data_IF_698940172199
#
_entry.id   IF_698940172199
#
_cell.length_a   1.000
_cell.length_b   1.000
_cell.length_c   1.000
_cell.angle_alpha   90.00
_cell.angle_beta   90.00
_cell.angle_gamma   90.00
#
_symmetry.space_group_name_H-M   'P 1'
#
loop_
_entity.id
_entity.type
_entity.pdbx_description
1 polymer ?
#
# COMPACT_ATOMS: atom_id res chain seq x y z
N UNK A 1 -56.06 0.11 16.41
CA UNK A 1 -56.18 -0.99 17.27
C UNK A 1 -56.73 -0.71 18.38
N UNK A 2 -57.46 -1.47 19.62
CA UNK A 2 -57.77 -1.35 20.80
C UNK A 2 -57.44 -2.33 21.48
N UNK A 3 -56.72 -2.05 22.81
CA UNK A 3 -56.09 -3.15 23.79
C UNK A 3 -56.90 -4.74 23.79
N UNK A 4 -58.38 -4.98 23.50
CA UNK A 4 -59.24 -5.34 23.45
C UNK A 4 -58.79 -6.03 22.48
N UNK A 5 -59.07 -5.99 21.12
CA UNK A 5 -58.88 -6.34 20.05
C UNK A 5 -57.37 -6.95 20.12
N UNK A 6 -56.04 -6.21 20.47
CA UNK A 6 -54.88 -6.32 20.28
C UNK A 6 -54.57 -8.03 21.16
N UNK A 7 -55.29 -8.03 22.64
CA UNK A 7 -55.66 -9.36 23.18
C UNK A 7 -56.04 -10.29 23.19
N UNK A 8 -56.93 -9.98 21.88
CA UNK A 8 -58.03 -11.51 21.65
C UNK A 8 -57.34 -11.84 20.75
N UNK A 9 -56.45 -10.78 19.26
CA UNK A 9 -55.78 -11.42 18.16
C UNK A 9 -54.78 -12.56 18.47
N UNK A 10 -53.76 -12.16 19.64
CA UNK A 10 -52.70 -12.35 20.50
C UNK A 10 -52.77 -13.67 21.71
N UNK A 11 -54.12 -13.77 21.33
CA UNK A 11 -54.85 -14.71 22.60
C UNK A 11 -54.03 -14.82 23.67
N UNK A 12 -53.88 -13.14 24.37
CA UNK A 12 -53.48 -12.97 26.11
C UNK A 12 -54.33 -12.15 26.39
N UNK A 13 -54.42 -11.68 28.00
CA UNK A 13 -55.26 -11.41 28.14
C UNK A 13 -55.20 -10.11 28.30
N UNK A 14 -56.11 -8.57 28.55
CA UNK A 14 -56.44 -7.19 28.37
C UNK A 14 -55.35 -6.45 29.36
N UNK A 15 -54.72 -7.11 30.36
CA UNK A 15 -54.31 -6.33 31.54
C UNK A 15 -52.86 -6.74 31.21
N UNK A 16 -52.42 -8.00 30.21
CA UNK A 16 -51.37 -8.04 29.91
C UNK A 16 -50.85 -7.29 28.89
N UNK A 17 -51.75 -6.53 27.79
CA UNK A 17 -51.49 -5.87 27.11
C UNK A 17 -51.37 -3.70 27.67
N UNK A 18 -52.26 -3.82 28.77
CA UNK A 18 -52.44 -2.64 29.92
C UNK A 18 -50.82 -2.81 30.20
N UNK A 19 -50.14 -3.65 30.59
CA UNK A 19 -49.38 -3.87 31.03
C UNK A 19 -48.14 -3.64 30.12
N UNK A 20 -47.85 -3.60 29.11
CA UNK A 20 -47.20 -3.43 28.06
C UNK A 20 -47.20 -1.68 27.61
N UNK A 21 -48.54 -1.32 27.51
CA UNK A 21 -48.59 -0.01 26.99
C UNK A 21 -48.30 0.88 28.07
N UNK A 22 -48.20 0.43 28.90
CA UNK A 22 -48.29 1.63 30.52
C UNK A 22 -46.57 1.02 30.72
N UNK A 23 -45.76 0.31 29.88
CA UNK A 23 -43.87 0.28 30.52
C UNK A 23 -43.74 -0.93 31.62
N UNK A 24 -45.11 -1.00 32.82
CA UNK A 24 -45.38 -2.02 33.03
C UNK A 24 -44.92 -3.68 33.26
N UNK A 25 -44.91 -3.99 32.31
CA UNK A 25 -44.45 -5.09 31.71
C UNK A 25 -43.81 -5.24 30.51
N UNK A 26 -42.89 -6.13 29.97
CA UNK A 26 -42.75 -6.00 28.49
C UNK A 26 -43.38 -7.21 27.86
N UNK A 27 -43.90 -7.38 26.27
CA UNK A 27 -44.16 -8.52 25.87
C UNK A 27 -43.04 -10.12 26.08
N UNK A 28 -43.53 -10.86 26.20
CA UNK A 28 -42.40 -12.38 26.16
C UNK A 28 -41.82 -12.30 24.44
N UNK A 29 -40.29 -12.74 24.54
CA UNK A 29 -39.69 -12.89 23.05
C UNK A 29 -40.89 -13.20 22.08
N UNK A 30 -41.83 -14.71 22.80
CA UNK A 30 -42.23 -15.09 21.59
C UNK A 30 -43.26 -14.37 20.95
N UNK A 31 -44.07 -13.53 21.77
CA UNK A 31 -44.86 -12.71 20.99
C UNK A 31 -44.46 -11.60 20.09
N UNK A 32 -43.43 -11.16 20.29
CA UNK A 32 -42.56 -10.13 19.35
C UNK A 32 -42.86 -10.27 17.87
N UNK A 33 -42.23 -11.21 17.25
CA UNK A 33 -42.98 -10.95 15.89
C UNK A 33 -44.13 -11.12 15.52
N UNK A 34 -45.71 -12.01 16.74
CA UNK A 34 -46.38 -11.66 16.14
C UNK A 34 -47.29 -10.65 16.16
N UNK A 35 -46.76 -9.54 17.23
CA UNK A 35 -46.86 -8.32 17.28
C UNK A 35 -46.52 -7.42 15.87
N UNK A 36 -45.62 -7.72 16.01
CA UNK A 36 -44.72 -6.82 14.64
C UNK A 36 -46.04 -6.83 13.33
N UNK A 37 -46.37 -8.66 12.89
CA UNK A 37 -46.95 -8.89 12.18
C UNK A 37 -48.06 -8.11 12.08
N UNK A 38 -48.83 -8.19 13.05
CA UNK A 38 -50.13 -7.99 13.36
C UNK A 38 -50.37 -6.18 13.28
N UNK A 39 -49.20 -5.42 13.82
CA UNK A 39 -49.32 -4.19 13.63
C UNK A 39 -48.89 -3.96 12.20
N UNK A 40 -48.12 -4.36 11.73
CA UNK A 40 -47.75 -4.82 9.87
C UNK A 40 -46.50 -3.65 10.40
N UNK A 41 -45.45 -3.56 11.06
CA UNK A 41 -44.43 -3.07 10.92
C UNK A 41 -43.41 -4.36 11.18
N UNK A 42 -42.18 -3.61 11.35
CA UNK A 42 -40.87 -4.19 11.65
C UNK A 42 -41.00 -4.53 12.81
N UNK A 43 -39.70 -6.11 13.09
CA UNK A 43 -39.25 -6.13 14.33
C UNK A 43 -38.48 -4.84 14.87
N UNK A 44 -38.01 -4.20 14.08
CA UNK A 44 -36.46 -3.05 14.05
C UNK A 44 -37.86 -1.81 14.82
N UNK A 45 -38.84 -1.82 13.90
CA UNK A 45 -39.84 -0.66 14.08
C UNK A 45 -40.38 -1.08 15.29
N UNK A 46 -41.06 -2.07 15.98
CA UNK A 46 -41.73 -2.01 17.11
C UNK A 46 -40.59 -1.84 18.60
N UNK A 47 -39.37 -1.91 18.29
CA UNK A 47 -38.63 -1.45 19.50
C UNK A 47 -38.00 -0.23 19.40
N UNK A 48 -38.58 0.47 18.47
CA UNK A 48 -38.15 2.22 18.25
C UNK A 48 -37.13 2.05 17.42
N UNK A 49 -36.33 0.89 16.85
CA UNK A 49 -35.03 1.07 16.10
C UNK A 49 -35.12 1.50 14.53
N UNK A 50 -35.03 3.10 14.29
CA UNK A 50 -35.34 3.35 13.18
C UNK A 50 -33.95 3.16 12.06
N UNK A 51 -34.34 2.50 11.44
CA UNK A 51 -33.02 2.03 10.63
C UNK A 51 -32.15 3.61 9.80
N UNK A 52 -32.69 4.50 9.39
CA UNK A 52 -32.43 5.25 9.15
C UNK A 52 -31.69 6.20 9.96
N UNK A 53 -32.19 6.71 10.96
CA UNK A 53 -31.42 7.60 12.10
C UNK A 53 -30.26 6.90 12.33
N UNK A 54 -30.51 5.82 12.54
CA UNK A 54 -29.06 4.19 12.93
C UNK A 54 -27.77 4.74 11.65
N UNK A 55 -28.33 4.43 10.81
CA UNK A 55 -27.60 5.02 9.31
C UNK A 55 -26.84 6.47 9.11
N UNK A 56 -27.82 7.46 9.76
CA UNK A 56 -27.25 8.73 9.77
C UNK A 56 -26.35 8.95 10.99
N UNK A 57 -26.50 8.42 12.12
CA UNK A 57 -25.79 8.18 13.38
C UNK A 57 -23.94 7.22 13.08
N UNK A 58 -24.45 6.39 12.27
CA UNK A 58 -22.88 5.66 12.09
C UNK A 58 -22.08 6.89 10.85
N UNK A 59 -22.61 7.36 10.24
CA UNK A 59 -22.49 8.20 8.86
C UNK A 59 -22.09 9.28 9.97
N UNK A 60 -22.68 9.89 10.83
CA UNK A 60 -21.78 11.14 11.41
C UNK A 60 -20.72 10.62 12.46
N UNK A 61 -20.72 9.37 13.03
CA UNK A 61 -20.12 9.00 13.89
C UNK A 61 -18.30 9.22 13.30
N UNK A 62 -18.36 8.08 11.91
CA UNK A 62 -17.23 8.23 10.93
C UNK A 62 -16.76 9.44 10.97
N UNK A 63 -17.54 10.69 10.54
CA UNK A 63 -16.98 11.70 10.10
C UNK A 63 -16.25 12.24 11.48
N UNK A 64 -16.43 12.02 12.61
CA UNK A 64 -16.64 12.42 14.07
C UNK A 64 -14.67 11.82 14.08
N UNK A 65 -15.00 10.36 14.13
CA UNK A 65 -14.20 9.37 14.37
C UNK A 65 -12.93 10.04 13.43
N UNK A 66 -12.82 10.29 11.85
CA UNK A 66 -12.25 10.98 11.08
C UNK A 66 -11.78 12.42 11.27
N UNK A 67 -12.11 13.56 11.77
CA UNK A 67 -11.71 14.51 12.38
C UNK A 67 -10.93 14.18 13.54
N UNK A 68 -11.06 13.25 14.30
CA UNK A 68 -9.46 12.73 15.36
C UNK A 68 -8.37 12.66 14.87
N UNK A 69 -8.53 12.35 13.76
CA UNK A 69 -7.27 11.99 12.77
C UNK A 69 -6.55 13.22 12.54
N UNK A 70 -7.05 14.28 11.96
CA UNK A 70 -6.85 15.55 11.55
C UNK A 70 -6.05 16.01 12.75
N UNK A 71 -6.95 15.95 13.65
CA UNK A 71 -6.76 16.74 14.78
C UNK A 71 -5.72 16.87 16.01
N UNK A 72 -5.69 15.32 15.69
CA UNK A 72 -4.20 14.75 16.60
C UNK A 72 -4.94 13.93 17.92
N UNK A 73 -6.33 14.52 18.32
CA UNK A 73 -6.78 13.76 18.92
C UNK A 73 -7.19 12.71 19.33
N UNK A 74 -6.34 11.71 20.58
CA UNK A 74 -5.94 10.74 20.48
C UNK A 74 -6.69 10.17 21.51
N UNK A 75 -7.16 10.82 22.61
CA UNK A 75 -8.07 10.42 23.74
C UNK A 75 -9.60 10.97 23.52
N UNK A 76 -9.95 11.36 22.52
CA UNK A 76 -11.22 11.16 21.96
C UNK A 76 -11.30 10.34 20.51
N UNK A 77 -10.10 9.93 20.48
CA UNK A 77 -10.53 8.56 19.29
C UNK A 77 -10.60 7.20 19.94
N UNK A 78 -9.88 7.37 21.07
CA UNK A 78 -9.49 5.99 22.32
C UNK A 78 -11.60 5.60 22.55
N UNK A 79 -12.09 7.28 22.98
CA UNK A 79 -13.08 7.11 23.70
C UNK A 79 -14.07 6.61 22.77
N UNK A 80 -14.12 7.47 21.62
CA UNK A 80 -14.76 6.83 20.51
C UNK A 80 -14.96 5.31 20.17
N UNK A 81 -13.93 4.78 19.90
CA UNK A 81 -13.44 3.60 19.81
C UNK A 81 -14.27 2.57 20.38
N UNK A 82 -13.96 2.52 21.94
CA UNK A 82 -14.47 2.47 23.09
C UNK A 82 -16.06 2.30 23.42
N UNK A 83 -16.42 3.05 23.23
CA UNK A 83 -18.09 3.28 23.35
C UNK A 83 -18.05 2.32 22.41
N UNK A 84 -18.01 2.46 20.86
CA UNK A 84 -18.71 1.56 19.94
C UNK A 84 -18.70 0.42 19.88
N UNK A 85 -17.78 -0.31 20.80
CA UNK A 85 -17.51 -1.77 20.80
C UNK A 85 -18.29 -2.45 21.92
N UNK A 86 -18.02 -1.65 23.29
CA UNK A 86 -18.80 -1.85 24.27
C UNK A 86 -20.38 -1.61 23.01
N UNK A 87 -21.03 -0.73 22.53
CA UNK A 87 -22.27 -1.18 21.82
C UNK A 87 -22.90 -2.31 20.84
N UNK A 88 -21.71 -2.13 20.05
CA UNK A 88 -21.78 -3.32 18.70
C UNK A 88 -20.25 -4.05 18.75
N UNK A 89 -20.51 -4.97 20.03
CA UNK A 89 -19.57 -5.98 20.11
C UNK A 89 -18.96 -6.76 18.82
N UNK A 90 -19.98 -6.92 17.83
CA UNK A 90 -19.42 -8.08 16.76
C UNK A 90 -19.02 -7.24 15.33
N UNK A 91 -19.30 -5.95 15.37
CA UNK A 91 -18.47 -4.74 14.43
C UNK A 91 -16.86 -4.99 14.78
N UNK A 92 -16.44 -5.66 13.17
CA UNK A 92 -14.99 -5.78 13.21
C UNK A 92 -14.46 -4.27 12.62
N UNK A 93 -15.12 -3.77 12.17
CA UNK A 93 -14.60 -1.89 11.93
C UNK A 93 -14.73 -1.29 12.87
N UNK A 94 -15.12 -1.23 14.05
CA UNK A 94 -15.24 -0.39 15.37
C UNK A 94 -14.17 -1.11 15.97
N UNK A 95 -14.20 -2.74 16.06
CA UNK A 95 -12.73 -3.28 17.08
C UNK A 95 -11.48 -2.91 16.14
N UNK A 96 -11.22 -2.33 14.90
CA UNK A 96 -10.10 -1.94 13.98
C UNK A 96 -9.90 -0.43 14.74
N UNK A 97 -11.14 0.15 15.00
CA UNK A 97 -10.55 1.45 15.33
C UNK A 97 -10.15 1.49 17.00
N UNK A 98 -10.57 0.57 18.00
CA UNK A 98 -10.36 0.53 18.97
C UNK A 98 -8.82 -0.05 19.25
N UNK A 99 -8.71 -1.10 18.22
CA UNK A 99 -7.13 -1.57 18.00
C UNK A 99 -6.23 -0.59 17.72
N UNK A 100 -6.63 0.22 16.44
CA UNK A 100 -5.75 1.54 16.22
C UNK A 100 -5.50 2.18 17.66
N UNK A 101 -6.83 2.58 18.28
CA UNK A 101 -6.39 3.48 19.06
C UNK A 101 -5.44 3.00 20.49
N UNK A 102 -5.60 1.79 20.79
CA UNK A 102 -4.61 1.20 21.89
C UNK A 102 -2.53 1.20 20.95
N UNK A 103 -2.80 0.47 19.82
CA UNK A 103 -1.59 0.88 19.38
C UNK A 103 -1.14 2.58 19.23
N UNK A 104 -1.86 3.20 19.10
CA UNK A 104 -1.03 5.26 19.55
C UNK A 104 -1.26 5.22 20.92
N UNK A 105 -1.64 4.92 21.79
CA UNK A 105 -1.61 5.36 23.16
C UNK A 105 -0.17 4.10 23.62
N UNK A 106 0.57 3.14 23.08
CA UNK A 106 0.89 2.72 22.77
C UNK A 106 2.02 3.16 22.70
N UNK A 107 2.26 3.93 21.39
CA UNK A 107 3.06 5.16 21.07
C UNK A 107 3.59 5.83 21.58
N UNK A 108 2.36 6.50 22.45
CA UNK A 108 2.61 8.07 22.68
C UNK A 108 2.85 7.94 24.40
N UNK A 109 2.84 7.09 24.79
CA UNK A 109 3.18 6.82 26.59
C UNK A 109 4.15 7.44 26.70
N UNK A 110 4.32 7.86 27.99
CA UNK A 110 5.64 9.00 28.23
C UNK A 110 6.81 8.22 28.86
N UNK A 111 6.77 7.06 29.08
CA UNK A 111 7.77 6.02 29.62
C UNK A 111 7.58 4.74 28.58
N UNK A 112 9.07 4.89 28.05
CA UNK A 112 9.40 3.96 26.63
C UNK A 112 9.44 2.45 27.53
N UNK A 113 9.04 1.35 27.32
CA UNK A 113 8.70 0.30 28.25
C UNK A 113 8.63 -0.09 29.05
N UNK A 114 7.38 1.11 29.50
CA UNK A 114 6.57 1.02 30.80
C UNK A 114 5.39 -0.28 30.79
N UNK A 115 5.00 -0.47 32.04
CA UNK A 115 3.89 -2.12 31.48
C UNK A 115 2.61 -1.09 30.89
N UNK A 116 2.09 -0.08 31.32
CA UNK A 116 1.41 0.65 30.62
C UNK A 116 1.27 0.84 28.94
N UNK A 117 2.81 0.99 28.31
CA UNK A 117 3.08 0.94 27.29
C UNK A 117 2.75 -0.46 26.18
N UNK A 118 3.35 -1.54 27.24
CA UNK A 118 3.01 -2.70 26.44
C UNK A 118 1.75 -3.34 26.74
N UNK A 119 1.10 -3.12 28.06
CA UNK A 119 -0.30 -3.34 27.94
C UNK A 119 -1.35 -2.94 27.05
N UNK A 120 -0.90 -1.35 25.84
CA UNK A 120 -1.78 -1.17 25.02
C UNK A 120 -1.18 -1.71 23.88
N UNK A 121 0.04 -2.55 24.14
CA UNK A 121 0.42 -3.03 22.29
C UNK A 121 -0.03 -4.59 22.40
N UNK A 122 -0.39 -4.72 23.52
CA UNK A 122 -0.88 -6.28 23.53
C UNK A 122 -2.04 -6.44 23.25
N UNK A 123 -3.23 -5.13 23.81
CA UNK A 123 -4.44 -5.26 23.73
C UNK A 123 -4.69 -5.09 21.91
N UNK A 124 -3.95 -4.16 21.79
CA UNK A 124 -3.61 -3.41 19.83
C UNK A 124 -3.54 -4.84 19.41
N UNK A 125 -2.41 -5.88 19.57
CA UNK A 125 -2.34 -7.44 18.85
C UNK A 125 -3.41 -8.11 19.15
N UNK A 126 -3.98 -8.14 20.10
CA UNK A 126 -5.14 -9.51 20.50
C UNK A 126 -6.66 -8.57 19.91
N UNK A 127 -6.75 -7.56 19.55
CA UNK A 127 -8.21 -7.11 18.77
C UNK A 127 -7.71 -7.20 17.71
N UNK A 128 -6.56 -7.19 16.49
CA UNK A 128 -6.12 -7.13 15.27
C UNK A 128 -6.12 -8.68 14.95
N UNK A 129 -5.65 -10.07 15.69
CA UNK A 129 -5.69 -11.21 15.70
C UNK A 129 -7.10 -11.50 15.50
N UNK A 130 -7.92 -11.47 16.36
CA UNK A 130 -9.52 -11.56 16.55
C UNK A 130 -9.96 -10.69 14.99
N UNK A 131 -9.62 -9.64 14.51
CA UNK A 131 -10.22 -9.09 13.29
C UNK A 131 -9.60 -10.13 12.14
N UNK A 132 -8.19 -10.64 12.14
CA UNK A 132 -8.06 -11.70 11.19
C UNK A 132 -8.77 -12.89 11.22
N UNK A 133 -9.10 -13.48 11.94
CA UNK A 133 -9.62 -14.77 12.46
C UNK A 133 -11.31 -14.35 12.15
N UNK A 134 -11.90 -13.36 12.59
CA UNK A 134 -13.26 -12.98 12.24
C UNK A 134 -13.90 -13.13 10.97
N UNK A 135 -13.48 -11.44 10.20
CA UNK A 135 -13.19 -11.20 8.86
C UNK A 135 -13.10 -12.17 7.86
N UNK A 136 -14.17 -11.75 7.02
CA UNK A 136 -14.28 -12.11 5.96
C UNK A 136 -13.93 -11.06 4.54
N UNK A 137 -13.94 -10.13 5.15
CA UNK A 137 -13.37 -8.81 4.24
C UNK A 137 -11.78 -8.77 4.40
N UNK A 138 -11.35 -9.06 2.66
CA UNK A 138 -9.67 -8.70 3.09
C UNK A 138 -9.28 -7.37 2.84
N UNK A 139 -9.77 -6.33 3.23
CA UNK A 139 -9.10 -4.76 3.32
C UNK A 139 -8.67 -5.26 4.54
N UNK A 140 -10.13 -5.12 5.59
CA UNK A 140 -10.31 -5.21 6.85
C UNK A 140 -9.19 -6.29 7.08
N UNK A 141 -8.59 -7.54 7.12
CA UNK A 141 -7.77 -8.49 7.25
C UNK A 141 -6.16 -7.89 6.83
N UNK A 142 -5.93 -7.16 5.88
CA UNK A 142 -5.01 -6.71 5.62
C UNK A 142 -4.37 -5.02 6.23
N UNK A 143 -5.87 -4.72 6.62
CA UNK A 143 -5.37 -3.35 7.61
C UNK A 143 -5.09 -3.76 8.88
N UNK A 144 -5.42 -5.14 9.28
CA UNK A 144 -5.29 -5.34 10.75
C UNK A 144 -4.02 -6.38 10.62
N UNK A 145 -3.34 -7.03 9.92
CA UNK A 145 -2.24 -7.66 9.44
C UNK A 145 -0.95 -6.41 9.62
N UNK A 146 -1.52 -4.94 8.67
CA UNK A 146 -0.29 -3.82 9.22
C UNK A 146 -0.04 -3.70 10.48
N UNK A 147 -1.54 -3.38 11.35
CA UNK A 147 -1.49 -3.00 12.53
C UNK A 147 -0.89 -3.78 13.32
N UNK A 148 -0.87 -5.25 13.45
CA UNK A 148 -0.27 -5.98 14.17
C UNK A 148 1.29 -6.09 14.34
N UNK A 149 1.80 -5.89 12.64
CA UNK A 149 3.42 -5.74 12.42
C UNK A 149 3.98 -4.65 13.08
N UNK A 150 2.92 -3.58 13.18
CA UNK A 150 3.48 -2.35 13.76
C UNK A 150 3.56 -2.64 15.62
N UNK A 151 2.36 -3.32 15.92
CA UNK A 151 2.11 -3.35 17.59
C UNK A 151 3.54 -4.38 17.93
N UNK A 152 3.47 -5.75 17.10
CA UNK A 152 4.25 -6.56 17.80
C UNK A 152 6.00 -6.08 17.32
N UNK A 153 6.42 -5.05 16.35
CA UNK A 153 7.78 -4.75 16.11
C UNK A 153 8.07 -3.73 17.23
N UNK A 154 7.21 -3.04 18.10
CA UNK A 154 7.22 -2.45 19.19
C UNK A 154 7.50 -2.81 20.50
N UNK A 155 6.49 -3.99 20.45
CA UNK A 155 6.83 -5.16 21.74
C UNK A 155 8.54 -5.59 21.29
N UNK A 156 8.76 -5.27 20.27
CA UNK A 156 10.28 -6.20 20.31
C UNK A 156 9.99 -8.01 19.57
N UNK A 157 8.71 -8.01 19.36
CA UNK A 157 8.24 -9.67 19.02
C UNK A 157 8.61 -9.60 17.54
N UNK A 158 9.81 -9.33 16.95
CA UNK A 158 9.57 -9.20 15.62
C UNK A 158 9.51 -10.47 14.57
N UNK A 159 9.63 -11.69 14.91
CA UNK A 159 9.68 -12.94 14.45
C UNK A 159 8.71 -12.95 14.20
N UNK A 160 7.51 -12.44 15.54
CA UNK A 160 6.40 -12.63 15.08
C UNK A 160 5.54 -11.79 14.26
N UNK A 161 5.92 -10.90 13.83
CA UNK A 161 6.03 -9.56 13.45
C UNK A 161 5.93 -10.23 11.75
N UNK A 162 7.07 -10.45 11.78
CA UNK A 162 7.63 -11.13 10.23
C UNK A 162 7.15 -12.43 9.67
N UNK A 163 6.33 -12.98 10.19
CA UNK A 163 5.29 -13.86 10.23
C UNK A 163 3.89 -13.21 9.75
N UNK A 164 3.56 -12.50 10.46
CA UNK A 164 2.34 -11.52 9.56
C UNK A 164 2.93 -10.84 8.22
N UNK A 165 3.61 -9.90 8.23
CA UNK A 165 4.44 -9.13 7.43
C UNK A 165 4.56 -9.80 5.86
N UNK A 166 4.80 -11.38 6.10
CA UNK A 166 5.37 -12.16 4.89
C UNK A 166 3.82 -12.35 4.29
N UNK A 167 2.37 -12.57 4.51
CA UNK A 167 1.39 -12.93 4.03
C UNK A 167 0.68 -11.66 3.75
N UNK A 168 1.49 -10.27 4.06
CA UNK A 168 0.61 -8.95 3.47
C UNK A 168 1.03 -8.60 1.98
N UNK A 169 -0.07 -8.13 1.23
CA UNK A 169 0.43 -7.57 -0.32
C UNK A 169 1.40 -6.98 -0.07
N UNK A 170 1.84 -6.04 0.46
CA UNK A 170 2.56 -5.00 0.69
C UNK A 170 3.57 -5.32 1.57
N UNK A 171 3.76 -6.27 1.46
CA UNK A 171 5.11 -7.26 2.51
C UNK A 171 6.51 -6.54 2.62
N UNK A 172 6.75 -5.87 1.52
CA UNK A 172 8.07 -5.59 1.85
C UNK A 172 8.01 -3.91 1.79
N UNK A 173 7.16 -3.76 2.16
CA UNK A 173 6.93 -2.43 3.09
C UNK A 173 7.46 -2.60 4.55
N UNK A 174 6.22 -3.57 4.64
CA UNK A 174 6.26 -4.25 6.18
C UNK A 174 7.62 -4.25 6.99
N UNK A 175 8.26 -5.13 5.91
CA UNK A 175 9.47 -6.06 6.53
C UNK A 175 10.42 -4.75 6.90
N UNK A 176 10.51 -3.77 6.77
CA UNK A 176 11.42 -2.99 7.50
C UNK A 176 11.27 -2.17 8.98
N UNK A 177 10.29 -3.14 9.42
CA UNK A 177 9.83 -2.52 10.25
C UNK A 177 10.27 -4.26 11.58
N UNK A 178 10.41 -5.61 10.87
CA UNK A 178 10.70 -6.39 11.37
C UNK A 178 12.22 -6.76 11.15
N UNK A 179 12.74 -6.09 10.12
CA UNK A 179 14.27 -6.38 10.12
C UNK A 179 15.30 -5.75 11.01
N UNK A 180 16.48 -6.23 11.18
CA UNK A 180 17.75 -5.48 11.67
C UNK A 180 18.71 -5.75 10.91
N UNK A 181 19.56 -4.90 11.18
CA UNK A 181 21.24 -5.19 10.91
C UNK A 181 21.38 -4.88 9.61
N UNK A 182 22.05 -5.81 9.32
CA UNK A 182 22.67 -5.99 7.71
C UNK A 182 21.46 -6.14 6.80
N UNK A 183 20.34 -7.13 7.49
CA UNK A 183 18.99 -7.57 6.45
C UNK A 183 18.35 -6.69 6.09
N UNK A 184 18.34 -5.35 7.42
CA UNK A 184 17.49 -4.40 6.94
C UNK A 184 18.64 -3.18 6.29
N UNK A 185 19.62 -3.18 6.65
CA UNK A 185 20.39 -2.28 5.03
C UNK A 185 20.43 -2.41 3.21
N UNK A 186 20.21 -4.01 3.58
CA UNK A 186 19.87 -4.31 2.20
C UNK A 186 18.71 -4.72 1.44
N UNK A 187 17.57 -4.49 2.68
CA UNK A 187 16.11 -4.42 2.49
C UNK A 187 15.25 -3.49 2.23
N UNK A 188 16.60 -2.11 2.45
CA UNK A 188 16.02 -0.60 2.48
C UNK A 188 16.28 -0.25 1.27
N UNK A 189 18.33 -0.58 0.63
CA UNK A 189 18.40 -0.56 -0.20
C UNK A 189 17.63 -1.14 -1.81
N UNK A 190 17.28 -2.51 -1.67
CA UNK A 190 16.19 -2.94 -2.37
C UNK A 190 15.00 -2.43 -2.96
N UNK A 191 14.53 -1.83 -1.45
CA UNK A 191 13.30 -0.43 -1.01
C UNK A 191 13.97 0.68 -2.38
N UNK A 192 14.71 1.25 -1.94
CA UNK A 192 15.54 2.28 -2.78
C UNK A 192 15.75 2.27 -4.13
N UNK A 193 16.29 0.73 -4.75
CA UNK A 193 16.23 0.77 -5.84
C UNK A 193 15.15 0.24 -6.69
N UNK A 194 13.96 -0.27 -6.36
CA UNK A 194 12.65 -0.45 -7.41
C UNK A 194 12.11 0.72 -7.15
N UNK A 195 12.05 2.02 -6.06
CA UNK A 195 11.42 3.07 -6.02
C UNK A 195 12.26 4.14 -7.19
N UNK A 196 13.28 4.23 -7.13
CA UNK A 196 14.10 4.61 -8.22
C UNK A 196 13.73 4.38 -9.83
N UNK A 197 13.81 3.09 -10.05
CA UNK A 197 13.57 2.61 -11.40
C UNK A 197 11.87 2.52 -11.52
N UNK A 198 11.40 2.77 -10.77
CA UNK A 198 9.29 2.70 -10.79
C UNK A 198 9.71 4.52 -11.29
N UNK A 199 10.47 5.42 -10.51
CA UNK A 199 10.55 6.95 -10.83
C UNK A 199 11.06 6.98 -12.35
N UNK A 200 12.41 6.52 -12.36
CA UNK A 200 12.67 6.75 -13.31
C UNK A 200 11.92 6.40 -14.92
N UNK A 201 11.19 5.60 -14.81
CA UNK A 201 10.43 4.90 -15.77
C UNK A 201 8.85 6.42 -15.88
N UNK A 202 8.47 6.06 -14.72
CA UNK A 202 7.38 6.69 -14.99
C UNK A 202 7.77 8.43 -15.37
N UNK A 203 8.89 8.86 -15.28
CA UNK A 203 9.86 9.88 -15.89
C UNK A 203 10.26 9.99 -17.58
N UNK A 204 10.21 8.81 -17.84
CA UNK A 204 10.26 8.48 -19.47
C UNK A 204 9.25 7.79 -20.19
N UNK A 205 8.23 8.06 -19.27
CA UNK A 205 6.71 7.95 -20.59
C UNK A 205 6.31 9.08 -21.20
N UNK A 206 6.92 10.32 -20.72
CA UNK A 206 6.50 11.33 -21.55
C UNK A 206 7.43 11.63 -22.84
N UNK A 207 7.43 10.65 -23.65
CA UNK A 207 8.47 10.35 -24.25
C UNK A 207 8.45 11.80 -25.59
N UNK A 208 8.24 13.05 -25.30
CA UNK A 208 8.57 14.19 -25.79
C UNK A 208 8.60 15.19 -25.10
N UNK A 209 8.92 15.24 -23.82
CA UNK A 209 9.07 16.33 -22.78
C UNK A 209 10.43 15.73 -22.89
N UNK A 210 11.50 16.72 -22.83
CA UNK A 210 13.07 16.60 -23.31
C UNK A 210 13.70 16.75 -22.06
N UNK A 211 12.87 17.76 -21.38
CA UNK A 211 13.64 18.03 -20.26
C UNK A 211 13.26 17.09 -18.37
N UNK A 212 11.51 16.87 -18.92
CA UNK A 212 11.46 15.25 -17.96
C UNK A 212 12.25 13.90 -18.24
N UNK A 213 12.82 13.90 -19.67
CA UNK A 213 13.23 12.83 -20.05
C UNK A 213 14.94 12.66 -19.51
N UNK A 214 15.54 14.17 -19.73
CA UNK A 214 16.71 14.69 -19.46
C UNK A 214 16.74 15.00 -17.56
N UNK A 215 15.69 14.92 -16.64
CA UNK A 215 15.74 15.03 -15.38
C UNK A 215 15.85 13.82 -14.61
N UNK A 216 15.44 12.77 -15.55
CA UNK A 216 15.71 11.17 -15.08
C UNK A 216 17.27 11.01 -15.14
N UNK A 217 17.82 10.82 -16.22
CA UNK A 217 19.00 11.21 -16.25
C UNK A 217 19.99 11.48 -14.88
N UNK A 218 19.52 13.04 -14.93
CA UNK A 218 19.92 13.62 -13.67
C UNK A 218 19.72 13.32 -12.13
N UNK A 219 18.26 12.48 -11.89
CA UNK A 219 18.25 11.81 -10.81
C UNK A 219 19.07 11.00 -10.73
N UNK A 220 19.04 9.93 -11.82
CA UNK A 220 19.95 8.84 -11.42
C UNK A 220 21.74 8.73 -11.25
N UNK A 221 22.05 10.08 -12.09
CA UNK A 221 23.37 10.30 -11.85
C UNK A 221 24.01 11.20 -10.69
N UNK A 222 22.79 11.48 -9.67
CA UNK A 222 22.91 12.35 -8.29
C UNK A 222 22.87 11.12 -7.74
N UNK A 223 22.23 9.91 -7.91
CA UNK A 223 21.69 8.64 -6.59
C UNK A 223 23.38 7.71 -6.60
N UNK A 224 23.72 7.24 -8.37
CA UNK A 224 24.63 6.74 -8.35
C UNK A 224 26.26 7.44 -8.87
N UNK A 225 26.84 8.49 -7.42
CA UNK A 225 27.80 9.50 -8.10
C UNK A 225 29.25 9.08 -8.35
N UNK A 226 29.15 7.17 -8.05
CA UNK A 226 30.32 6.88 -8.88
C UNK A 226 30.66 5.85 -10.07
N UNK A 227 29.52 6.17 -10.58
CA UNK A 227 29.13 5.74 -12.13
C UNK A 227 29.13 3.98 -12.22
N UNK A 228 29.38 3.63 -11.16
CA UNK A 228 29.06 1.79 -10.93
C UNK A 228 27.58 1.79 -11.03
N UNK A 229 26.93 1.96 -12.56
CA UNK A 229 25.45 1.83 -13.38
C UNK A 229 25.14 0.44 -13.02
N UNK A 230 25.49 -0.50 -13.73
CA UNK A 230 25.20 -2.10 -13.71
C UNK A 230 24.12 -2.35 -14.43
N UNK A 231 23.13 -2.69 -13.26
CA UNK A 231 21.87 -2.84 -14.14
C UNK A 231 21.41 -1.44 -15.00
N UNK A 232 21.60 -0.39 -14.10
CA UNK A 232 20.71 1.01 -14.89
C UNK A 232 21.79 1.36 -16.42
N UNK A 233 22.24 0.87 -16.75
CA UNK A 233 23.30 1.32 -18.14
C UNK A 233 22.36 0.74 -18.90
N UNK A 234 21.30 -0.35 -18.59
CA UNK A 234 19.94 -0.63 -19.59
C UNK A 234 18.96 0.91 -19.71
N UNK A 235 18.71 1.24 -18.23
CA UNK A 235 17.62 2.46 -18.04
C UNK A 235 18.45 3.70 -18.72
N UNK A 236 20.18 3.91 -18.17
CA UNK A 236 20.69 4.91 -19.39
C UNK A 236 20.50 5.16 -20.96
N UNK A 237 20.81 3.21 -21.23
CA UNK A 237 20.80 3.57 -22.78
C UNK A 237 19.60 3.83 -23.40
N UNK A 238 18.46 3.63 -22.90
CA UNK A 238 16.93 3.99 -23.17
C UNK A 238 16.59 5.25 -22.91
N UNK A 239 17.14 6.26 -21.77
CA UNK A 239 16.65 7.44 -21.84
C UNK A 239 17.52 8.12 -22.72
N UNK A 240 18.92 8.04 -23.17
CA UNK A 240 19.48 8.41 -24.54
C UNK A 240 18.76 8.40 -25.56
N UNK A 241 18.19 7.10 -26.03
CA UNK A 241 17.52 6.91 -27.41
C UNK A 241 16.50 8.05 -27.22
N UNK A 242 15.49 8.15 -25.89
CA UNK A 242 14.52 8.77 -25.75
C UNK A 242 15.03 10.48 -26.29
N UNK A 243 16.02 10.68 -25.61
CA UNK A 243 16.84 12.21 -25.73
C UNK A 243 16.44 12.41 -26.99
N UNK A 244 17.66 11.71 -27.82
CA UNK A 244 17.81 11.46 -29.17
C UNK A 244 16.77 11.94 -29.71
N UNK A 245 15.49 11.28 -30.30
CA UNK A 245 14.37 10.76 -30.49
C UNK A 245 13.38 12.62 -30.02
N UNK A 246 13.45 13.18 -29.27
CA UNK A 246 13.31 14.66 -29.02
C UNK A 246 14.34 15.35 -29.61
N UNK A 247 15.87 15.41 -29.60
CA UNK A 247 16.64 16.39 -30.74
C UNK A 247 16.68 16.12 -32.00
N UNK A 248 15.92 15.11 -32.65
CA UNK A 248 15.64 14.68 -33.74
C UNK A 248 14.32 15.24 -34.25
N UNK A 249 13.64 15.02 -33.08
CA UNK A 249 11.94 15.71 -33.51
C UNK A 249 12.53 17.43 -33.50
N UNK A 250 13.18 17.89 -33.11
CA UNK A 250 14.04 19.78 -33.00
C UNK A 250 14.65 19.91 -34.07
N UNK A 251 14.68 18.74 -35.23
CA UNK A 251 16.36 19.22 -35.74
C UNK A 251 17.54 19.72 -35.57
N UNK A 252 17.74 19.02 -34.08
CA UNK A 252 18.90 19.31 -33.50
C UNK A 252 20.00 17.90 -33.84
N UNK A 253 20.03 17.38 -35.07
CA UNK A 253 20.39 16.35 -35.73
C UNK A 253 21.82 15.78 -35.14
N UNK A 254 22.87 16.78 -35.04
CA UNK A 254 24.07 16.80 -34.77
C UNK A 254 24.10 16.49 -33.18
N UNK A 255 23.27 16.69 -32.18
CA UNK A 255 23.14 16.74 -31.12
C UNK A 255 22.73 15.16 -30.99
N UNK A 256 21.55 14.84 -31.38
CA UNK A 256 21.07 13.47 -31.41
C UNK A 256 22.08 12.68 -31.95
N UNK A 257 22.87 12.52 -32.62
CA UNK A 257 23.72 11.68 -33.28
C UNK A 257 24.87 11.54 -31.93
N UNK A 258 25.21 12.34 -31.67
CA UNK A 258 25.98 12.64 -30.60
C UNK A 258 25.40 11.84 -29.08
N UNK A 259 24.09 11.77 -29.15
CA UNK A 259 23.44 11.45 -27.42
C UNK A 259 23.47 10.05 -28.00
N UNK A 260 23.21 9.68 -29.34
CA UNK A 260 23.05 7.99 -29.65
C UNK A 260 24.17 7.34 -29.68
N UNK A 261 25.30 7.80 -29.40
CA UNK A 261 26.67 7.32 -29.16
C UNK A 261 26.76 6.97 -27.97
N UNK A 262 26.69 7.90 -26.99
CA UNK A 262 26.47 7.62 -25.43
C UNK A 262 25.47 6.25 -25.35
N UNK A 263 24.25 6.53 -25.61
CA UNK A 263 23.61 5.32 -25.91
C UNK A 263 23.98 3.85 -26.16
N UNK A 264 25.05 3.47 -27.34
CA UNK A 264 25.97 2.51 -27.28
C UNK A 264 26.70 2.19 -26.37
N UNK A 265 27.50 2.75 -25.93
CA UNK A 265 28.46 3.18 -25.12
C UNK A 265 27.71 2.29 -23.87
N UNK A 266 26.53 2.50 -23.31
CA UNK A 266 26.05 2.19 -22.45
C UNK A 266 25.50 0.84 -22.67
N UNK A 267 25.11 0.42 -23.78
CA UNK A 267 24.49 -0.85 -24.38
C UNK A 267 25.92 -1.70 -24.58
N UNK A 268 27.08 -1.55 -24.99
CA UNK A 268 28.26 -2.41 -24.64
C UNK A 268 28.38 -2.67 -23.21
N UNK A 269 28.43 -1.78 -22.38
CA UNK A 269 29.05 -1.98 -20.53
C UNK A 269 27.82 -3.09 -20.46
N UNK A 270 26.56 -2.76 -20.73
CA UNK A 270 25.37 -3.28 -20.04
C UNK A 270 25.44 -4.92 -20.16
N UNK A 271 26.20 -5.02 -21.56
CA UNK A 271 25.99 -6.56 -22.19
C UNK A 271 27.60 -7.02 -21.44
N UNK A 272 28.31 -6.53 -20.92
CA UNK A 272 29.61 -6.78 -20.64
C UNK A 272 29.56 -7.23 -19.10
N UNK A 273 29.25 -6.35 -18.86
CA UNK A 273 28.85 -6.37 -17.19
C UNK A 273 27.27 -7.42 -16.71
N UNK A 274 26.53 -7.91 -17.93
CA UNK A 274 25.28 -8.75 -17.95
C UNK A 274 26.52 -10.16 -17.68
N UNK A 275 27.27 -10.52 -18.45
CA UNK A 275 28.06 -11.34 -18.89
C UNK A 275 29.13 -11.59 -17.42
N UNK A 276 29.58 -10.81 -17.10
CA UNK A 276 30.48 -11.37 -15.35
C UNK A 276 29.19 -11.77 -14.96
N UNK A 277 28.50 -10.97 -14.39
CA UNK A 277 26.98 -11.09 -13.46
C UNK A 277 26.53 -12.49 -13.60
N UNK A 278 26.24 -12.96 -14.72
CA UNK A 278 26.14 -14.13 -14.58
C UNK A 278 26.90 -15.78 -13.54
N UNK A 279 28.05 -15.20 -14.23
CA UNK A 279 29.46 -16.16 -13.48
C UNK A 279 29.35 -15.35 -11.60
N UNK A 280 29.35 -14.47 -11.70
CA UNK A 280 29.62 -13.96 -10.19
C UNK A 280 28.54 -12.86 -9.89
N UNK A 281 27.81 -12.27 -9.00
CA UNK A 281 26.60 -11.45 -8.60
C UNK A 281 28.00 -9.69 -8.52
N UNK A 282 27.62 -9.00 -9.19
CA UNK A 282 28.35 -7.71 -9.48
C UNK A 282 27.62 -6.91 -7.86
N UNK A 283 28.62 -6.41 -6.76
CA UNK A 283 28.30 -5.33 -6.20
C UNK A 283 28.45 -3.81 -6.75
N UNK A 284 27.08 -3.19 -6.17
CA UNK A 284 26.96 -2.25 -6.54
C UNK A 284 28.30 -1.26 -5.13
N UNK A 285 28.74 -0.35 -5.62
CA UNK A 285 29.58 0.53 -5.05
C UNK A 285 29.37 1.46 -4.04
N UNK A 286 28.39 2.24 -4.73
CA UNK A 286 27.56 3.63 -4.56
C UNK A 286 26.64 3.30 -2.90
N UNK A 287 27.25 4.34 -2.38
CA UNK A 287 26.81 4.40 -0.99
C UNK A 287 25.45 4.01 -0.29
N UNK A 288 24.13 4.09 -1.39
CA UNK A 288 23.26 4.15 -1.26
C UNK A 288 22.54 2.78 -2.16
N UNK A 289 23.64 1.60 -2.78
CA UNK A 289 23.18 0.45 -3.18
C UNK A 289 24.23 -0.32 -2.50
N UNK A 290 25.35 -0.28 -1.93
CA UNK A 290 26.63 -1.05 -1.29
C UNK A 290 26.38 -2.58 -0.64
N UNK A 291 24.97 -2.70 -0.26
CA UNK A 291 25.05 -3.70 0.17
C UNK A 291 23.75 -4.76 -0.92
N UNK A 292 23.77 -4.25 -2.39
CA UNK A 292 22.90 -5.32 -2.83
C UNK A 292 23.53 -5.59 -4.41
N UNK A 293 23.85 -5.98 -4.81
CA UNK A 293 24.25 -7.11 -6.34
C UNK A 293 23.48 -6.56 -7.24
N UNK A 294 24.03 -6.72 -8.28
CA UNK A 294 23.50 -7.34 -9.97
C UNK A 294 23.80 -8.79 -10.12
N UNK A 295 22.63 -9.27 -9.93
CA UNK A 295 22.86 -10.81 -10.56
C UNK A 295 22.21 -11.35 -11.80
N UNK A 296 22.13 -11.31 -12.31
CA UNK A 296 22.23 -12.01 -14.12
C UNK A 296 21.22 -12.99 -14.06
N UNK A 297 21.01 -13.42 -13.20
CA UNK A 297 20.43 -15.18 -13.34
C UNK A 297 19.33 -14.91 -12.53
N UNK A 298 19.22 -13.51 -11.79
CA UNK A 298 17.62 -13.38 -11.32
C UNK A 298 16.46 -12.17 -12.29
N UNK A 299 17.43 -12.33 -13.16
CA UNK A 299 17.14 -11.00 -14.42
C UNK A 299 15.46 -11.92 -15.04
N UNK A 300 14.52 -11.46 -15.08
CA UNK A 300 13.45 -12.15 -16.35
C UNK A 300 13.94 -11.26 -17.49
N UNK A 301 13.98 -11.97 -18.70
CA UNK A 301 14.32 -11.45 -20.17
C UNK A 301 13.09 -11.77 -20.87
N UNK A 302 12.30 -11.00 -21.61
CA UNK A 302 11.41 -10.69 -22.36
C UNK A 302 11.97 -11.34 -23.58
N UNK A 303 13.08 -11.67 -24.16
CA UNK A 303 13.76 -12.20 -25.17
C UNK A 303 15.39 -12.36 -25.29
N UNK A 304 16.09 -12.80 -26.26
CA UNK A 304 17.13 -13.42 -26.24
C UNK A 304 18.04 -12.30 -26.69
N UNK A 305 17.19 -11.31 -27.24
CA UNK A 305 18.84 -10.15 -27.26
C UNK A 305 19.75 -9.87 -26.84
N UNK A 306 20.65 -9.17 -27.18
CA UNK A 306 21.34 -8.50 -26.27
C UNK A 306 21.35 -6.90 -26.02
N UNK A 307 21.27 -6.30 -24.86
CA UNK A 307 21.23 -4.88 -25.19
C UNK A 307 21.66 -4.22 -26.44
N UNK A 308 22.78 -4.09 -27.47
CA UNK A 308 23.84 -3.94 -28.24
C UNK A 308 22.80 -4.42 -29.24
N UNK A 309 22.60 -5.37 -29.52
CA UNK A 309 21.40 -5.85 -30.77
C UNK A 309 20.10 -4.95 -30.33
N UNK A 310 19.60 -4.92 -29.04
CA UNK A 310 18.14 -4.07 -28.76
C UNK A 310 18.47 -2.66 -29.23
N UNK A 311 19.61 -1.54 -28.83
CA UNK A 311 19.78 -0.56 -29.47
C UNK A 311 19.87 -0.60 -30.98
N UNK A 312 20.05 -1.55 -31.57
CA UNK A 312 20.53 -1.78 -33.01
C UNK A 312 18.56 -1.49 -33.89
N UNK A 313 17.85 -2.21 -33.30
CA UNK A 313 16.73 -2.29 -33.24
C UNK A 313 15.68 -1.17 -33.03
N UNK A 314 16.15 0.02 -31.75
CA UNK A 314 15.63 1.24 -31.67
C UNK A 314 16.68 2.48 -32.53
N UNK A 315 17.22 2.01 -33.32
CA UNK A 315 17.73 2.80 -34.56
C UNK A 315 16.89 2.40 -35.94
N UNK A 316 15.99 1.72 -35.81
CA UNK A 316 14.89 1.29 -37.25
C UNK A 316 13.96 2.41 -36.86
N UNK A 317 13.61 2.94 -35.79
CA UNK A 317 12.64 3.65 -35.69
C UNK A 317 12.71 5.00 -36.32
N UNK A 318 10.82 5.29 -36.88
CA UNK A 318 10.68 6.31 -38.03
C UNK A 318 11.11 7.63 -37.35
N UNK A 319 11.41 8.07 -36.24
CA UNK A 319 11.79 8.87 -35.73
C UNK A 319 13.15 9.54 -36.18
N UNK A 320 13.77 8.31 -36.18
CA UNK A 320 15.70 8.69 -36.83
C UNK A 320 15.34 8.78 -38.52
N UNK A 321 14.47 8.90 -39.00
CA UNK A 321 14.26 8.27 -40.46
C UNK A 321 15.08 10.40 -41.00
N UNK A 322 14.65 10.91 -40.44
CA UNK A 322 15.00 12.53 -40.91
C UNK A 322 16.86 12.14 -40.75
N UNK A 323 18.03 11.70 -39.98
CA UNK A 323 19.40 11.44 -39.81
C UNK A 323 19.62 10.09 -40.54
N UNK A 324 19.06 8.88 -40.90
CA UNK A 324 19.09 7.56 -41.06
C UNK A 324 20.11 7.67 -42.25
N UNK A 325 20.04 8.56 -43.18
CA UNK A 325 20.97 8.77 -44.47
C UNK A 325 22.43 9.47 -44.10
N UNK A 326 22.53 9.91 -42.98
CA UNK A 326 23.97 10.58 -42.71
C UNK A 326 24.80 10.00 -42.22
N UNK A 327 26.40 9.85 -42.60
CA UNK A 327 27.18 9.37 -42.56
C UNK A 327 27.56 8.82 -41.31
N UNK A 328 27.20 10.15 -40.56
CA UNK A 328 27.55 9.95 -39.05
C UNK A 328 26.61 8.77 -38.37
N UNK A 329 25.18 8.78 -38.78
CA UNK A 329 24.05 8.10 -38.60
C UNK A 329 24.20 6.25 -38.51
N UNK A 330 25.00 6.21 -39.65
CA UNK A 330 25.64 4.96 -40.39
C UNK A 330 26.68 4.66 -40.03
N UNK A 331 27.45 5.03 -39.28
CA UNK A 331 28.78 4.62 -38.62
C UNK A 331 28.42 4.35 -37.17
N UNK A 332 27.52 4.94 -36.63
CA UNK A 332 26.65 4.01 -35.22
C UNK A 332 25.78 2.91 -35.45
N UNK A 333 25.24 2.82 -36.72
CA UNK A 333 24.05 1.52 -37.19
C UNK A 333 25.19 0.64 -37.36
N UNK A 334 26.77 1.07 -37.89
CA UNK A 334 27.69 -0.28 -38.20
C UNK A 334 28.53 -0.75 -36.96
N UNK A 335 28.26 0.14 -36.19
CA UNK A 335 28.61 -0.94 -34.66
C UNK A 335 28.40 -1.70 -33.77
#
# INVERSE_FOLDING_TARGET
MTQEKLAEYLNVSFQAVSKWETGAASPDLSMIVPLARLLDVTTDELFGVDSNEELLRQEKLKEIYYETWKTGDIEKRYKISKTEVEEYPGNLEYLKWLADAEGFFGIHCNELGSKEQIEHFERSVFYFEKIIEDSTDSHLKESAIRGIVFALSDLGRRDEALQYARQHPDRDELLKYCLKGEDLKKHRQTLIFRKLSDLLGELETDHYNFETIRLAEKILKLVIDDENYLWFHETLMFNYILQAQCLTKQKQYTEAISILRKSYEHAVLYDKIFMTAKETPVPYTASVFNKISFDANEIVKSGTATMTESFREFLLWESFDPIRDSKDFQSISNL
#
